data_IF_344569380854
#
_entry.id   IF_344569380854
#
_cell.length_a   1.000
_cell.length_b   1.000
_cell.length_c   1.000
_cell.angle_alpha   90.00
_cell.angle_beta   90.00
_cell.angle_gamma   90.00
#
_symmetry.space_group_name_H-M   'P 1'
#
loop_
_entity.id
_entity.type
_entity.pdbx_description
1 polymer ?
#
# COMPACT_ATOMS: atom_id res chain seq x y z
N UNK A 1 -33.97 1.99 -33.62
CA UNK A 1 -32.31 0.98 -33.53
C UNK A 1 -31.64 1.71 -33.98
N UNK A 2 -30.61 2.97 -33.19
CA UNK A 2 -29.76 3.72 -33.28
C UNK A 2 -28.98 3.21 -33.04
N UNK A 3 -27.46 2.62 -33.05
CA UNK A 3 -26.68 1.86 -32.77
C UNK A 3 -25.51 3.16 -32.31
N UNK A 4 -25.30 3.58 -31.41
CA UNK A 4 -24.03 4.94 -30.85
C UNK A 4 -22.77 3.81 -31.06
N UNK A 5 -22.00 4.68 -31.41
CA UNK A 5 -20.23 4.27 -31.78
C UNK A 5 -19.62 4.19 -30.64
N UNK A 6 -19.40 2.66 -30.43
CA UNK A 6 -18.01 2.30 -29.32
C UNK A 6 -17.24 3.48 -29.67
N UNK A 7 -16.68 4.14 -28.46
CA UNK A 7 -15.24 4.81 -28.49
C UNK A 7 -14.20 3.89 -27.85
N UNK A 8 -13.74 3.62 -28.78
CA UNK A 8 -12.27 2.97 -28.71
C UNK A 8 -11.40 3.89 -27.38
N UNK A 9 -10.95 3.63 -26.57
CA UNK A 9 -10.61 3.74 -25.49
C UNK A 9 -8.62 3.81 -25.76
N UNK A 10 -8.21 4.58 -25.53
CA UNK A 10 -6.65 5.04 -26.30
C UNK A 10 -6.31 3.92 -25.36
N UNK A 11 -5.42 2.80 -25.81
CA UNK A 11 -4.69 1.55 -25.43
C UNK A 11 -3.28 2.56 -25.03
N UNK A 12 -3.33 2.89 -23.58
CA UNK A 12 -1.96 3.55 -23.37
C UNK A 12 -0.56 2.92 -23.36
N UNK A 13 -0.03 3.28 -24.14
CA UNK A 13 1.25 2.54 -24.42
C UNK A 13 2.28 2.02 -23.61
N UNK A 14 2.57 0.30 -23.04
CA UNK A 14 3.32 -0.07 -22.12
C UNK A 14 5.07 0.77 -22.08
N UNK A 15 5.62 1.46 -21.77
CA UNK A 15 6.80 1.60 -21.64
C UNK A 15 7.32 0.90 -21.48
N UNK A 16 7.70 -0.27 -22.24
CA UNK A 16 8.95 -1.17 -22.67
C UNK A 16 10.01 -0.56 -22.34
N UNK A 17 10.91 -1.11 -21.31
CA UNK A 17 12.65 -0.80 -21.03
C UNK A 17 12.90 -1.03 -22.50
N UNK A 18 13.01 0.58 -22.98
CA UNK A 18 13.67 0.37 -24.53
C UNK A 18 15.35 0.64 -24.33
N UNK A 19 15.96 -1.03 -24.66
CA UNK A 19 17.17 -1.06 -24.04
C UNK A 19 18.30 0.04 -25.43
N UNK A 20 17.59 0.55 -26.17
CA UNK A 20 17.82 1.96 -27.15
C UNK A 20 18.15 2.86 -26.12
N UNK A 21 17.45 3.06 -25.30
CA UNK A 21 17.39 4.59 -24.14
C UNK A 21 18.33 4.12 -23.60
N UNK A 22 18.69 2.94 -22.55
CA UNK A 22 20.24 2.68 -21.86
C UNK A 22 21.17 2.64 -22.95
N UNK A 23 21.50 2.22 -24.30
CA UNK A 23 22.22 2.19 -25.27
C UNK A 23 22.72 3.46 -25.37
N UNK A 24 21.95 4.96 -25.70
CA UNK A 24 22.19 5.84 -25.91
C UNK A 24 22.55 6.58 -24.93
N UNK A 25 22.23 6.06 -23.56
CA UNK A 25 22.99 6.96 -22.41
C UNK A 25 24.31 6.33 -21.96
N UNK A 26 24.76 5.37 -22.27
CA UNK A 26 26.45 4.48 -22.20
C UNK A 26 27.08 5.05 -23.39
N UNK A 27 26.63 5.72 -24.31
CA UNK A 27 27.25 6.20 -25.73
C UNK A 27 27.48 8.04 -25.36
N UNK A 28 26.56 8.37 -24.66
CA UNK A 28 26.76 9.48 -23.76
C UNK A 28 27.61 9.88 -23.00
N UNK A 29 27.78 8.89 -21.86
CA UNK A 29 28.64 8.98 -21.09
C UNK A 29 29.74 8.34 -21.90
N UNK A 30 30.23 7.41 -22.66
CA UNK A 30 31.38 6.82 -23.15
C UNK A 30 31.96 8.25 -23.94
N UNK A 31 30.99 9.29 -24.55
CA UNK A 31 31.63 10.35 -25.17
C UNK A 31 32.12 11.65 -24.58
N UNK A 32 30.99 11.57 -23.02
CA UNK A 32 31.63 12.81 -21.92
C UNK A 32 33.00 12.17 -21.61
N UNK A 33 33.42 11.01 -20.98
CA UNK A 33 34.65 10.18 -20.99
C UNK A 33 35.68 10.11 -21.65
N UNK A 34 35.68 10.44 -23.05
CA UNK A 34 36.75 10.18 -24.32
C UNK A 34 36.81 12.03 -24.17
N UNK A 35 35.72 13.15 -24.11
CA UNK A 35 36.08 14.11 -24.26
C UNK A 35 37.02 14.72 -23.26
N UNK A 36 36.80 14.61 -22.02
CA UNK A 36 37.52 14.94 -20.96
C UNK A 36 39.01 13.70 -21.03
N UNK A 37 38.71 13.04 -21.46
CA UNK A 37 40.23 12.27 -22.02
C UNK A 37 41.06 12.92 -22.89
N UNK A 38 40.65 13.74 -23.71
CA UNK A 38 41.05 13.99 -25.19
C UNK A 38 41.45 15.76 -24.54
N UNK A 39 40.61 15.76 -23.26
CA UNK A 39 40.94 17.53 -23.18
C UNK A 39 42.34 17.73 -21.79
N UNK A 40 41.98 16.56 -21.22
CA UNK A 40 43.27 16.22 -20.25
C UNK A 40 44.71 15.88 -20.94
N UNK A 41 44.74 15.56 -22.14
CA UNK A 41 45.75 15.07 -23.24
C UNK A 41 46.53 16.34 -23.90
N UNK A 42 45.35 17.10 -24.17
CA UNK A 42 46.09 18.46 -24.90
C UNK A 42 46.17 19.05 -24.04
N UNK A 43 45.56 19.19 -22.85
CA UNK A 43 46.17 19.90 -21.60
C UNK A 43 47.74 19.42 -21.22
N UNK A 44 47.64 18.31 -21.32
CA UNK A 44 48.97 17.72 -21.04
C UNK A 44 50.07 17.99 -21.61
N UNK A 45 49.73 17.90 -23.15
CA UNK A 45 50.89 18.26 -23.93
C UNK A 45 51.08 20.01 -24.20
N UNK A 46 50.00 20.78 -24.16
CA UNK A 46 50.63 22.20 -23.69
C UNK A 46 51.15 22.75 -22.45
N UNK A 47 50.93 22.06 -21.32
CA UNK A 47 52.02 21.94 -20.33
C UNK A 47 53.12 21.55 -20.65
N UNK A 48 53.64 20.96 -21.44
CA UNK A 48 55.08 20.61 -21.95
C UNK A 48 55.71 21.58 -22.88
N UNK A 49 54.90 23.08 -23.44
CA UNK A 49 55.78 24.08 -24.15
C UNK A 49 55.86 25.39 -23.27
N UNK A 50 54.28 25.55 -22.67
CA UNK A 50 54.10 26.82 -21.76
C UNK A 50 53.86 26.27 -20.41
N UNK A 51 54.64 26.27 -19.16
CA UNK A 51 54.16 26.31 -17.93
C UNK A 51 53.39 27.03 -17.11
N UNK A 52 53.22 28.17 -18.28
CA UNK A 52 52.60 29.48 -17.91
C UNK A 52 50.76 29.01 -18.32
N UNK A 53 50.35 28.39 -19.48
CA UNK A 53 49.50 27.98 -19.88
C UNK A 53 48.61 26.97 -19.20
N UNK A 54 49.35 25.91 -18.60
CA UNK A 54 48.69 24.67 -17.76
C UNK A 54 48.06 25.56 -16.65
N UNK A 55 48.48 26.08 -15.35
CA UNK A 55 47.51 27.13 -14.41
C UNK A 55 46.53 27.84 -15.03
N UNK A 56 46.38 28.21 -15.69
CA UNK A 56 45.28 28.85 -16.44
C UNK A 56 44.05 27.59 -16.80
N UNK A 57 44.35 27.11 -17.40
CA UNK A 57 43.59 26.09 -18.02
C UNK A 57 42.92 24.46 -16.76
N UNK A 58 44.20 24.83 -16.07
CA UNK A 58 43.39 23.99 -14.64
C UNK A 58 42.80 25.11 -13.85
N UNK A 59 42.90 26.19 -13.70
CA UNK A 59 42.29 27.01 -13.15
C UNK A 59 40.84 26.88 -13.70
N UNK A 60 40.79 27.06 -15.63
CA UNK A 60 39.08 27.19 -15.88
C UNK A 60 38.65 25.68 -15.32
N UNK A 61 38.86 24.67 -15.42
CA UNK A 61 38.55 23.31 -15.08
C UNK A 61 37.77 23.17 -14.16
N UNK A 62 38.44 23.80 -13.10
CA UNK A 62 37.85 24.05 -11.95
C UNK A 62 37.21 25.02 -11.64
N UNK A 63 37.32 26.08 -11.78
CA UNK A 63 36.03 26.95 -12.65
C UNK A 63 34.80 26.29 -12.99
N UNK A 64 34.89 25.46 -13.98
CA UNK A 64 33.32 25.04 -14.70
C UNK A 64 33.06 23.07 -13.84
N UNK A 65 34.45 22.73 -13.29
CA UNK A 65 33.35 21.78 -11.77
C UNK A 65 33.08 22.44 -10.38
N UNK A 66 33.45 23.55 -10.37
CA UNK A 66 33.07 23.93 -8.78
C UNK A 66 31.14 24.67 -9.38
N UNK A 67 31.02 25.14 -10.79
CA UNK A 67 29.68 25.77 -11.55
C UNK A 67 28.66 24.30 -11.49
N UNK A 68 28.99 23.11 -11.41
CA UNK A 68 28.38 21.80 -11.53
C UNK A 68 27.85 20.88 -10.44
N UNK A 69 28.83 21.36 -9.45
CA UNK A 69 28.48 20.76 -8.39
C UNK A 69 27.37 21.40 -7.24
N UNK A 70 26.55 22.34 -7.61
CA UNK A 70 25.03 23.03 -6.81
C UNK A 70 24.07 21.85 -6.82
N UNK A 71 24.49 21.49 -8.22
CA UNK A 71 22.77 20.36 -8.50
C UNK A 71 23.16 19.14 -7.80
N UNK A 72 24.10 18.59 -7.32
CA UNK A 72 24.30 17.04 -6.62
C UNK A 72 23.91 17.54 -4.88
N UNK A 73 24.96 18.51 -4.94
CA UNK A 73 24.60 19.13 -2.88
C UNK A 73 23.03 19.55 -2.79
N UNK A 74 22.25 20.20 -3.38
CA UNK A 74 20.99 20.22 -3.60
C UNK A 74 20.21 18.94 -3.00
N UNK A 75 20.27 18.13 -3.72
CA UNK A 75 19.69 17.37 -3.68
C UNK A 75 20.05 16.42 -2.53
N UNK A 76 21.28 15.71 -2.06
CA UNK A 76 21.73 15.38 -0.54
C UNK A 76 21.33 15.89 0.46
N UNK A 77 21.16 17.76 0.65
CA UNK A 77 20.78 18.56 1.67
C UNK A 77 18.84 17.95 2.03
N UNK A 78 18.41 18.15 0.78
CA UNK A 78 16.70 18.05 0.54
C UNK A 78 16.62 16.64 1.50
N UNK A 79 17.47 15.08 1.36
CA UNK A 79 17.34 14.37 2.19
C UNK A 79 17.04 14.26 3.78
N UNK A 80 17.85 15.31 4.36
CA UNK A 80 18.47 15.36 6.10
C UNK A 80 17.46 16.46 6.70
N UNK A 81 17.44 17.15 5.32
CA UNK A 81 16.38 18.50 5.97
C UNK A 81 15.43 17.96 6.54
N UNK A 82 13.78 17.14 5.99
CA UNK A 82 12.83 16.85 6.13
C UNK A 82 12.72 15.60 7.68
N UNK A 83 14.41 15.30 8.26
CA UNK A 83 14.29 14.54 9.30
C UNK A 83 14.49 15.02 10.85
N UNK A 84 14.65 16.62 10.75
CA UNK A 84 14.81 17.68 11.02
C UNK A 84 13.89 18.32 11.92
N UNK A 85 12.95 18.81 10.65
CA UNK A 85 11.79 19.23 10.72
C UNK A 85 10.66 18.56 11.56
N UNK A 86 10.86 17.22 11.60
CA UNK A 86 9.36 16.40 12.51
C UNK A 86 10.29 16.44 14.03
N UNK A 87 11.19 16.60 14.54
CA UNK A 87 12.27 16.50 16.26
C UNK A 87 11.35 17.67 16.47
N UNK A 88 11.91 19.07 15.70
CA UNK A 88 11.13 20.04 15.87
C UNK A 88 10.25 20.42 16.35
N UNK A 89 9.09 20.22 15.58
CA UNK A 89 7.70 19.24 15.56
C UNK A 89 7.38 18.84 16.56
N UNK A 90 7.58 17.88 17.30
CA UNK A 90 7.26 16.69 18.22
C UNK A 90 7.94 17.67 19.28
N UNK A 91 9.16 18.02 19.30
CA UNK A 91 9.76 19.25 20.45
C UNK A 91 8.83 20.76 21.06
N UNK A 92 8.07 20.83 19.61
CA UNK A 92 7.39 21.95 20.08
C UNK A 92 5.76 21.84 20.40
N UNK A 93 5.46 20.64 20.25
CA UNK A 93 3.99 19.66 20.23
C UNK A 93 4.31 19.63 22.14
N UNK A 94 5.17 18.81 22.38
CA UNK A 94 5.49 18.91 24.33
C UNK A 94 5.71 19.69 24.90
N UNK A 95 6.47 20.87 24.56
CA UNK A 95 6.32 21.94 24.98
C UNK A 95 5.22 22.96 25.00
N UNK A 96 3.92 22.41 23.84
CA UNK A 96 2.68 22.74 24.21
C UNK A 96 1.98 22.13 25.16
N UNK A 97 1.93 20.55 24.96
CA UNK A 97 1.16 20.08 25.66
C UNK A 97 1.31 20.17 27.37
N UNK A 98 2.73 20.91 27.73
CA UNK A 98 2.81 20.73 28.81
C UNK A 98 2.27 22.24 29.47
N UNK A 99 2.67 23.50 28.70
CA UNK A 99 1.61 24.88 29.04
C UNK A 99 0.34 24.29 29.44
N UNK A 100 -0.22 23.46 28.08
CA UNK A 100 -1.99 23.08 28.88
C UNK A 100 -2.43 22.39 29.65
N UNK A 101 -1.38 21.72 30.00
CA UNK A 101 -1.60 20.70 31.15
C UNK A 101 -1.50 21.82 32.27
N UNK A 102 -0.63 23.28 32.59
CA UNK A 102 -0.56 23.58 33.40
C UNK A 102 -1.42 24.35 34.01
N UNK A 103 -2.68 24.80 32.46
CA UNK A 103 -4.01 25.63 32.65
C UNK A 103 -4.78 24.85 33.05
N UNK A 104 -5.17 23.69 33.18
CA UNK A 104 -6.09 23.04 33.35
C UNK A 104 -6.23 23.25 34.96
N UNK A 105 -7.87 23.96 35.38
CA UNK A 105 -8.25 23.55 36.97
C UNK A 105 -8.79 22.61 37.14
N UNK A 106 -8.57 22.11 38.98
CA UNK A 106 -8.71 20.72 39.01
C UNK A 106 -10.48 20.57 38.74
N UNK A 107 -10.83 18.83 38.77
CA UNK A 107 -12.11 18.85 38.75
C UNK A 107 -12.08 18.06 40.38
N UNK A 108 -13.18 18.64 40.63
CA UNK A 108 -13.84 18.03 42.69
C UNK A 108 -13.90 17.12 42.07
N UNK A 109 -13.46 16.12 43.29
CA UNK A 109 -13.13 14.48 43.70
C UNK A 109 -14.59 14.41 44.95
N UNK A 110 -15.64 14.00 44.08
CA UNK A 110 -16.97 13.50 44.54
C UNK A 110 -18.39 13.23 43.45
N UNK A 111 -18.06 12.25 43.18
CA UNK A 111 -18.90 10.97 42.71
C UNK A 111 -18.50 9.50 42.56
N UNK A 112 -17.69 9.61 43.56
CA UNK A 112 -17.90 8.11 43.10
C UNK A 112 -18.15 7.29 45.14
N UNK A 113 -19.42 7.22 44.81
CA UNK A 113 -20.12 5.91 46.12
C UNK A 113 -21.82 6.31 45.62
N UNK A 114 -21.84 4.79 45.68
CA UNK A 114 -23.27 4.11 46.36
C UNK A 114 -24.00 3.61 44.62
N UNK A 115 -23.80 1.95 44.62
CA UNK A 115 -24.87 1.25 44.56
C UNK A 115 -24.31 -0.48 44.53
N UNK A 116 -23.92 -1.12 45.03
CA UNK A 116 -23.93 -2.14 46.27
C UNK A 116 -24.62 -2.85 47.04
N UNK A 117 -25.62 -3.86 46.82
CA UNK A 117 -26.10 -4.91 47.89
C UNK A 117 -27.71 -5.48 46.78
N UNK A 118 -27.59 -6.91 46.35
CA UNK A 118 -29.01 -7.16 46.00
C UNK A 118 -28.50 -8.35 45.40
N UNK A 119 -28.53 -9.40 46.68
CA UNK A 119 -28.28 -10.58 46.57
C UNK A 119 -29.93 -11.12 46.44
N UNK A 120 -29.82 -12.24 45.19
CA UNK A 120 -31.20 -12.85 45.11
C UNK A 120 -31.32 -14.04 44.13
N UNK A 121 -31.02 -15.43 45.04
CA UNK A 121 -31.18 -16.65 44.28
C UNK A 121 -32.38 -17.30 45.18
N UNK A 122 -33.28 -17.76 43.60
CA UNK A 122 -34.55 -18.43 43.58
C UNK A 122 -34.26 -19.46 42.27
N UNK A 123 -34.14 -20.89 41.81
CA UNK A 123 -35.20 -21.96 41.63
C UNK A 123 -36.44 -21.93 41.50
N UNK A 124 -36.90 -22.18 40.24
CA UNK A 124 -38.04 -23.15 39.85
C UNK A 124 -37.91 -23.71 38.63
N UNK A 125 -37.79 -25.01 38.32
CA UNK A 125 -38.57 -25.97 38.54
C UNK A 125 -39.41 -26.65 37.16
N UNK A 126 -38.93 -27.66 36.47
CA UNK A 126 -38.98 -28.61 35.06
C UNK A 126 -40.40 -28.55 35.07
N UNK A 127 -40.74 -28.59 33.90
CA UNK A 127 -41.20 -29.75 33.10
C UNK A 127 -42.36 -30.02 31.78
N UNK A 128 -42.79 -31.01 31.18
CA UNK A 128 -42.97 -30.86 29.97
C UNK A 128 -44.32 -31.09 29.37
N UNK A 129 -44.45 -30.94 28.14
CA UNK A 129 -45.98 -31.64 27.33
C UNK A 129 -45.57 -31.63 25.76
N UNK A 130 -45.55 -32.20 25.24
CA UNK A 130 -46.15 -33.11 23.93
C UNK A 130 -46.92 -32.48 22.84
N UNK A 131 -46.78 -32.73 21.53
CA UNK A 131 -48.01 -33.09 20.37
C UNK A 131 -48.26 -31.94 19.81
N UNK A 132 -48.66 -31.82 18.52
CA UNK A 132 -48.50 -32.61 17.23
C UNK A 132 -47.95 -31.79 16.09
N UNK A 133 -48.21 -32.35 15.12
CA UNK A 133 -47.42 -31.48 13.30
C UNK A 133 -48.60 -30.96 12.30
N UNK A 134 -48.84 -30.06 11.99
CA UNK A 134 -50.33 -29.58 11.01
C UNK A 134 -49.55 -29.16 9.61
N UNK A 135 -50.03 -29.62 8.78
CA UNK A 135 -49.93 -30.43 7.43
C UNK A 135 -50.23 -28.83 6.48
N UNK A 136 -49.73 -28.90 5.43
CA UNK A 136 -50.67 -28.28 4.10
C UNK A 136 -49.64 -27.16 3.20
N UNK A 137 -49.38 -27.52 2.23
CA UNK A 137 -49.15 -26.21 1.34
C UNK A 137 -48.04 -25.48 0.76
N UNK A 138 -47.62 -25.67 -0.64
CA UNK A 138 -46.76 -25.32 -1.07
C UNK A 138 -47.18 -23.32 -1.51
N UNK A 139 -46.81 -22.37 -1.03
CA UNK A 139 -46.65 -21.29 -0.95
C UNK A 139 -46.54 -20.75 -2.64
N UNK A 140 -46.88 -20.38 -3.67
CA UNK A 140 -46.00 -19.91 -5.39
C UNK A 140 -45.39 -18.81 -4.91
N UNK A 141 -43.93 -18.95 -4.85
CA UNK A 141 -43.45 -17.82 -4.46
C UNK A 141 -43.39 -17.33 -6.09
N UNK A 142 -43.57 -16.16 -6.35
CA UNK A 142 -43.45 -15.05 -7.16
C UNK A 142 -42.44 -14.69 -7.35
N UNK A 143 -41.94 -15.03 -8.79
CA UNK A 143 -40.06 -15.45 -9.43
C UNK A 143 -39.78 -13.60 -9.13
N UNK A 144 -40.23 -13.07 -8.78
CA UNK A 144 -39.67 -11.53 -8.93
C UNK A 144 -39.36 -11.56 -7.47
N UNK A 145 -39.62 -11.83 -6.63
CA UNK A 145 -39.33 -11.98 -4.78
C UNK A 145 -38.30 -13.18 -4.22
N UNK A 146 -37.23 -12.85 -5.32
CA UNK A 146 -35.88 -13.93 -5.20
C UNK A 146 -34.97 -12.87 -4.59
N UNK A 147 -34.41 -13.16 -3.50
CA UNK A 147 -33.48 -12.33 -2.73
C UNK A 147 -32.72 -12.40 -3.63
N UNK A 148 -31.95 -11.22 -3.48
CA UNK A 148 -30.76 -11.17 -4.70
C UNK A 148 -29.61 -12.25 -3.40
N UNK A 149 -29.08 -13.34 -4.59
CA UNK A 149 -28.61 -14.13 -4.29
C UNK A 149 -27.77 -14.09 -2.86
N UNK A 150 -28.46 -15.07 -1.74
CA UNK A 150 -27.68 -14.97 -0.16
C UNK A 150 -26.31 -14.79 -0.36
N UNK A 151 -25.91 -13.41 -0.10
CA UNK A 151 -24.39 -13.26 -0.36
C UNK A 151 -23.90 -14.06 0.98
N UNK A 152 -22.98 -15.23 0.47
CA UNK A 152 -21.97 -15.82 1.31
C UNK A 152 -21.20 -14.70 2.21
N UNK A 153 -21.58 -14.02 3.03
CA UNK A 153 -20.80 -13.46 4.50
C UNK A 153 -19.86 -14.18 4.83
N UNK A 154 -19.10 -14.23 4.63
CA UNK A 154 -17.82 -14.84 4.87
C UNK A 154 -17.24 -14.10 6.55
N UNK A 155 -16.98 -14.72 7.15
CA UNK A 155 -16.10 -14.02 8.69
C UNK A 155 -15.08 -14.44 8.78
N UNK A 156 -14.34 -13.30 8.47
CA UNK A 156 -12.88 -13.30 8.11
C UNK A 156 -11.90 -13.37 9.29
N UNK A 157 -12.95 -12.90 10.57
CA UNK A 157 -12.21 -12.82 11.90
C UNK A 157 -12.23 -14.19 12.58
N UNK A 158 -12.85 -15.32 12.33
CA UNK A 158 -12.98 -16.42 12.63
C UNK A 158 -11.82 -17.58 11.78
N UNK A 159 -11.42 -16.78 10.98
CA UNK A 159 -10.17 -17.82 10.34
C UNK A 159 -8.79 -17.36 11.03
N UNK A 160 -7.54 -17.58 10.81
CA UNK A 160 -6.45 -17.83 11.12
C UNK A 160 -5.75 -16.77 9.70
N UNK A 161 -4.45 -16.86 9.67
CA UNK A 161 -3.58 -16.46 8.88
C UNK A 161 -3.38 -17.23 7.75
N UNK A 162 -3.05 -18.13 7.65
CA UNK A 162 -3.02 -18.91 6.56
C UNK A 162 -4.58 -19.47 5.02
N UNK A 163 -5.75 -19.26 6.34
CA UNK A 163 -7.04 -19.42 5.97
C UNK A 163 -7.27 -18.69 5.18
N UNK A 164 -6.95 -17.13 5.73
CA UNK A 164 -7.45 -16.06 5.54
C UNK A 164 -6.75 -15.55 3.89
N UNK A 165 -5.83 -16.01 4.02
CA UNK A 165 -4.69 -16.39 2.47
C UNK A 165 -5.33 -16.72 1.65
N UNK A 166 -6.10 -18.22 2.12
CA UNK A 166 -6.71 -18.91 1.02
C UNK A 166 -8.04 -17.85 0.73
N UNK A 167 -9.12 -17.81 1.53
CA UNK A 167 -9.67 -16.88 1.52
C UNK A 167 -9.67 -15.94 0.27
N UNK A 168 -9.12 -14.90 0.50
CA UNK A 168 -8.74 -14.14 -0.68
C UNK A 168 -8.23 -14.76 -1.87
N UNK A 169 -7.51 -15.81 -1.73
CA UNK A 169 -7.20 -16.69 -3.27
C UNK A 169 -8.69 -16.82 -3.62
N UNK A 170 -9.55 -17.37 -3.12
CA UNK A 170 -10.77 -18.00 -3.93
C UNK A 170 -11.72 -16.82 -4.32
N UNK A 171 -11.68 -15.95 -3.17
CA UNK A 171 -12.08 -14.21 -3.73
C UNK A 171 -11.67 -14.22 -5.23
N UNK A 172 -10.16 -14.27 -5.76
CA UNK A 172 -9.73 -13.68 -7.10
C UNK A 172 -10.04 -15.01 -8.29
N UNK A 173 -10.42 -16.16 -7.49
CA UNK A 173 -10.70 -17.14 -8.46
C UNK A 173 -12.14 -16.96 -8.95
N UNK A 174 -12.92 -16.94 -7.90
CA UNK A 174 -14.33 -16.80 -7.82
C UNK A 174 -14.73 -15.38 -9.11
N UNK A 175 -13.57 -14.03 -9.14
CA UNK A 175 -14.10 -12.80 -9.89
C UNK A 175 -12.94 -13.13 -11.06
N UNK A 176 -12.75 -13.88 -11.41
CA UNK A 176 -12.06 -14.46 -12.65
C UNK A 176 -10.73 -14.54 -13.21
N UNK A 177 -9.88 -14.15 -11.81
CA UNK A 177 -8.23 -14.40 -11.68
C UNK A 177 -8.30 -15.81 -12.81
N UNK A 178 -6.72 -15.72 -12.84
CA UNK A 178 -6.30 -16.82 -13.53
C UNK A 178 -4.79 -17.25 -12.54
N UNK A 179 -4.36 -18.18 -12.60
CA UNK A 179 -2.73 -18.78 -11.89
C UNK A 179 -2.70 -18.34 -10.31
N UNK A 180 -3.95 -18.17 -10.19
CA UNK A 180 -4.08 -17.92 -8.44
C UNK A 180 -3.11 -18.83 -7.74
N UNK A 181 -2.41 -18.26 -7.00
CA UNK A 181 -1.41 -19.24 -6.28
C UNK A 181 -1.90 -18.42 -4.72
N UNK A 182 -1.52 -19.59 -3.81
CA UNK A 182 -0.92 -18.97 -2.10
C UNK A 182 0.44 -18.81 -2.16
N UNK A 183 1.20 -18.05 -1.59
CA UNK A 183 2.47 -18.34 -1.42
C UNK A 183 3.03 -18.38 -0.38
N UNK A 184 2.47 -17.78 0.90
CA UNK A 184 2.15 -17.78 1.86
C UNK A 184 3.60 -18.28 3.04
N UNK A 185 3.96 -17.29 3.71
CA UNK A 185 4.80 -18.10 5.08
C UNK A 185 6.71 -17.83 4.31
N UNK A 186 7.68 -18.78 5.26
CA UNK A 186 8.58 -17.96 5.36
C UNK A 186 9.12 -17.77 3.86
N UNK A 187 10.05 -16.19 3.43
CA UNK A 187 10.09 -16.14 2.64
C UNK A 187 9.08 -15.82 1.27
N UNK A 188 8.38 -15.71 1.25
CA UNK A 188 7.52 -14.95 0.97
C UNK A 188 7.69 -13.65 0.41
N UNK A 189 8.41 -12.75 1.44
CA UNK A 189 8.38 -11.19 0.52
C UNK A 189 7.66 -10.70 0.44
N UNK A 190 6.61 -10.78 1.49
CA UNK A 190 4.97 -10.11 1.85
C UNK A 190 4.14 -10.39 0.23
N UNK A 191 4.37 -11.44 -0.23
CA UNK A 191 3.43 -11.59 -1.17
C UNK A 191 3.12 -13.04 -0.98
N UNK A 192 1.51 -12.32 -0.49
CA UNK A 192 0.56 -13.81 0.11
C UNK A 192 0.29 -15.01 -0.94
N UNK A 193 -0.82 -14.03 -1.85
CA UNK A 193 -1.17 -14.05 -3.39
C UNK A 193 -0.80 -13.32 -4.33
N UNK A 194 -0.46 -14.57 -5.26
CA UNK A 194 -0.03 -14.11 -6.91
C UNK A 194 -1.25 -14.74 -7.70
N UNK A 195 -2.01 -13.77 -8.05
CA UNK A 195 -2.48 -13.93 -9.51
C UNK A 195 -2.57 -13.63 -10.87
N UNK A 196 -3.30 -13.56 -11.69
CA UNK A 196 -3.67 -12.90 -13.11
C UNK A 196 -4.61 -12.86 -13.53
N UNK A 197 -4.65 -11.35 -13.32
CA UNK A 197 -6.14 -10.69 -13.43
C UNK A 197 -7.22 -10.99 -14.89
N UNK A 198 -8.04 -10.89 -14.82
CA UNK A 198 -9.21 -11.02 -15.68
C UNK A 198 -8.53 -10.44 -17.44
N UNK A 199 -7.94 -9.07 -17.04
CA UNK A 199 -7.06 -8.31 -18.46
C UNK A 199 -5.76 -8.56 -18.06
N UNK A 200 -5.29 -9.78 -17.62
CA UNK A 200 -4.04 -10.06 -17.90
C UNK A 200 -3.03 -9.52 -17.20
N UNK A 201 -3.43 -8.15 -16.17
CA UNK A 201 -1.86 -7.89 -15.11
C UNK A 201 -1.38 -9.18 -14.54
N UNK A 202 -0.27 -9.35 -13.87
CA UNK A 202 0.19 -9.85 -12.82
C UNK A 202 -0.21 -9.24 -11.46
N UNK A 203 -1.33 -9.83 -10.36
CA UNK A 203 -1.64 -9.61 -9.06
C UNK A 203 -0.57 -9.95 -8.30
N UNK A 204 -0.64 -8.88 -7.13
CA UNK A 204 0.40 -9.34 -6.07
C UNK A 204 -0.74 -8.78 -4.70
N UNK A 205 -1.07 -9.43 -3.80
CA UNK A 205 -1.69 -9.37 -2.44
C UNK A 205 -0.82 -9.51 -1.41
N UNK A 206 -0.58 -8.79 -0.71
CA UNK A 206 -0.67 -9.36 0.97
C UNK A 206 -1.68 -8.98 2.10
N UNK A 207 -1.71 -10.40 2.51
CA UNK A 207 -3.07 -10.50 3.41
C UNK A 207 -2.56 -9.70 4.85
N UNK A 208 -3.17 -9.27 5.76
CA UNK A 208 -2.54 -8.79 7.21
C UNK A 208 -4.25 -8.97 7.74
N UNK A 209 -3.93 -10.26 8.63
CA UNK A 209 -5.06 -10.59 9.69
C UNK A 209 -4.83 -10.13 11.21
N UNK A 210 -5.72 -8.71 11.14
CA UNK A 210 -5.68 -8.35 12.20
C UNK A 210 -7.03 -8.07 12.99
N UNK A 211 -6.68 -7.83 14.48
CA UNK A 211 -7.97 -7.52 15.13
C UNK A 211 -8.31 -5.96 15.09
N UNK A 212 -9.71 -6.01 15.15
CA UNK A 212 -10.35 -4.76 15.28
C UNK A 212 -9.32 -2.95 15.85
N UNK A 213 -8.77 -3.55 16.78
CA UNK A 213 -7.67 -2.71 17.54
C UNK A 213 -6.76 -2.05 16.72
N UNK A 214 -5.54 -3.47 15.89
CA UNK A 214 -4.66 -3.25 15.35
C UNK A 214 -4.56 -2.43 14.16
N UNK A 215 -4.17 -1.54 13.83
CA UNK A 215 -4.36 -0.86 12.08
C UNK A 215 -3.01 -1.51 11.75
N UNK A 216 -3.15 -1.67 10.25
CA UNK A 216 -2.07 -1.97 9.36
C UNK A 216 -0.72 -0.54 9.41
N UNK A 217 0.34 -0.74 9.80
CA UNK A 217 1.25 0.68 9.77
C UNK A 217 2.06 0.46 8.62
N UNK A 218 2.85 1.86 8.38
CA UNK A 218 3.15 2.14 7.44
C UNK A 218 4.95 1.68 7.05
N UNK A 219 4.95 0.42 7.97
CA UNK A 219 6.32 -0.12 7.82
C UNK A 219 5.74 -1.41 6.78
N UNK A 220 4.66 -1.71 7.72
CA UNK A 220 3.70 -2.89 6.72
C UNK A 220 3.75 -2.99 4.88
N UNK A 221 3.31 -1.52 4.97
CA UNK A 221 3.41 -1.07 3.34
C UNK A 221 4.70 -0.52 3.08
N UNK A 222 5.56 -0.51 3.45
CA UNK A 222 6.76 0.05 3.16
C UNK A 222 7.71 -1.59 2.94
N UNK A 223 7.48 -2.51 3.63
CA UNK A 223 8.59 -3.78 3.36
C UNK A 223 7.24 -4.26 2.02
N UNK A 224 6.15 -4.53 1.96
CA UNK A 224 5.76 -4.90 0.42
C UNK A 224 6.01 -4.12 -0.51
N UNK A 225 6.22 -2.65 -0.36
CA UNK A 225 6.00 -1.87 -1.40
C UNK A 225 8.02 -2.02 -2.26
N UNK A 226 8.61 -2.63 -1.05
CA UNK A 226 9.82 -2.83 -1.17
C UNK A 226 10.28 -3.65 -2.35
N UNK A 227 9.29 -4.95 -2.12
CA UNK A 227 9.16 -6.02 -2.98
C UNK A 227 8.44 -6.41 -4.20
N UNK A 228 7.12 -5.89 -4.27
CA UNK A 228 5.88 -6.24 -4.95
C UNK A 228 6.07 -5.87 -6.10
N UNK A 229 6.82 -4.75 -5.98
CA UNK A 229 6.80 -4.04 -7.64
C UNK A 229 8.27 -4.62 -8.13
N UNK A 230 9.50 -4.68 -7.31
CA UNK A 230 10.94 -4.84 -8.15
C UNK A 230 10.84 -6.49 -7.83
N UNK A 231 10.49 -7.59 -7.02
CA UNK A 231 10.59 -8.73 -7.37
C UNK A 231 9.55 -9.23 -7.54
N UNK A 232 8.56 -8.78 -7.03
CA UNK A 232 7.28 -9.99 -7.81
C UNK A 232 6.87 -9.84 -8.92
N UNK A 233 7.46 -8.19 -9.68
CA UNK A 233 6.38 -7.64 -10.61
C UNK A 233 5.40 -7.19 -10.61
N UNK A 234 4.58 -6.89 -9.88
CA UNK A 234 2.97 -6.44 -9.75
C UNK A 234 3.09 -5.34 -10.83
N UNK A 235 1.95 -5.61 -11.25
CA UNK A 235 1.01 -4.50 -12.08
C UNK A 235 -0.10 -4.32 -11.47
N UNK A 236 -0.60 -4.78 -10.30
CA UNK A 236 -1.76 -4.60 -9.46
C UNK A 236 -1.38 -5.21 -8.20
N UNK A 237 -0.92 -4.40 -7.01
CA UNK A 237 -0.31 -4.49 -5.93
C UNK A 237 -1.54 -3.95 -4.99
N UNK A 238 -2.20 -5.17 -4.31
CA UNK A 238 -2.74 -4.49 -2.85
C UNK A 238 -2.54 -5.14 -1.37
N UNK A 239 -3.17 -4.45 -0.18
CA UNK A 239 -2.39 -5.12 0.94
C UNK A 239 -4.05 -4.99 1.56
N UNK A 240 -4.85 -6.25 1.81
CA UNK A 240 -6.03 -6.86 2.02
C UNK A 240 -5.72 -6.36 3.68
N UNK A 241 -6.70 -6.45 4.77
CA UNK A 241 -6.33 -6.85 5.87
C UNK A 241 -8.24 -6.93 6.63
N UNK A 242 -8.00 -7.24 7.66
CA UNK A 242 -9.21 -7.39 8.14
C UNK A 242 -9.70 -6.81 9.68
N UNK A 243 -8.85 -5.57 9.25
CA UNK A 243 -8.71 -4.12 10.14
C UNK A 243 -8.50 -3.21 9.08
N UNK A 244 -8.25 -1.64 9.44
CA UNK A 244 -7.82 -0.62 8.54
C UNK A 244 -6.51 -0.10 8.71
N UNK A 245 -6.87 0.78 7.95
CA UNK A 245 -5.37 1.44 7.90
C UNK A 245 -4.84 2.99 8.64
N UNK A 246 -3.58 2.81 9.17
CA UNK A 246 -3.47 4.00 9.72
C UNK A 246 -3.00 5.20 8.24
N UNK A 247 -3.25 6.11 9.10
CA UNK A 247 -3.39 7.36 7.79
C UNK A 247 -1.82 7.49 7.57
N UNK A 248 -0.85 7.11 7.99
CA UNK A 248 0.58 7.29 7.37
C UNK A 248 0.70 6.48 6.57
N UNK A 249 0.22 4.91 6.72
CA UNK A 249 -0.06 3.72 5.79
C UNK A 249 -0.67 4.16 4.53
N UNK A 250 -2.27 4.45 4.98
CA UNK A 250 -2.45 5.09 3.54
C UNK A 250 -1.98 6.28 2.54
N UNK A 251 -1.25 7.06 3.31
CA UNK A 251 -0.31 7.87 2.31
C UNK A 251 0.91 7.30 1.51
N UNK A 252 1.27 6.20 2.20
CA UNK A 252 2.51 5.73 1.82
C UNK A 252 1.70 4.85 0.56
N UNK A 253 0.90 4.40 0.27
CA UNK A 253 0.16 3.14 -0.25
C UNK A 253 -0.19 3.76 -1.54
N UNK A 254 -0.81 4.88 -1.36
CA UNK A 254 -0.62 6.11 -2.43
C UNK A 254 0.04 6.50 -3.34
N UNK A 255 1.17 6.94 -2.67
CA UNK A 255 2.60 7.34 -3.38
C UNK A 255 3.17 6.15 -4.28
N UNK A 256 2.81 4.57 -3.31
CA UNK A 256 3.11 3.25 -4.07
C UNK A 256 2.20 3.22 -5.43
N UNK A 257 1.28 3.29 -5.00
CA UNK A 257 0.14 2.75 -5.97
C UNK A 257 0.03 1.44 -5.75
N UNK A 258 -0.30 1.10 -3.97
CA UNK A 258 -0.33 -0.01 -3.51
C UNK A 258 -2.51 0.35 -3.00
N UNK A 259 -2.91 -0.63 -3.78
CA UNK A 259 -4.34 -0.41 -3.48
C UNK A 259 -4.10 -0.84 -1.55
N UNK A 260 -5.39 -0.39 -0.99
CA UNK A 260 -5.84 -0.69 0.50
C UNK A 260 -7.32 -1.05 0.32
N UNK A 261 -7.34 -2.10 0.90
CA UNK A 261 -8.40 -3.07 1.26
C UNK A 261 -8.23 -3.08 2.87
N UNK A 262 -9.38 -1.95 3.59
CA UNK A 262 -9.46 -2.62 4.86
C UNK A 262 -10.77 -3.81 5.16
N UNK A 263 -11.60 -3.70 5.78
CA UNK A 263 -12.51 -4.81 6.64
C UNK A 263 -13.51 -4.26 5.63
N UNK A 264 -13.85 -2.83 5.71
CA UNK A 264 -15.20 -2.64 4.59
C UNK A 264 -15.36 -2.97 3.52
N UNK A 265 -14.23 -2.35 2.54
CA UNK A 265 -13.47 -2.67 1.47
C UNK A 265 -13.83 -4.44 1.18
N UNK A 266 -12.97 -4.93 2.03
CA UNK A 266 -13.39 -6.43 1.53
C UNK A 266 -14.65 -6.82 1.52
N UNK A 267 -15.26 -6.65 3.15
CA UNK A 267 -16.23 -7.11 2.97
C UNK A 267 -17.50 -6.68 2.20
N UNK A 268 -17.82 -5.72 1.00
CA UNK A 268 -17.94 -5.14 0.37
C UNK A 268 -17.33 -5.89 -1.48
N UNK A 269 -16.63 -6.26 -1.31
CA UNK A 269 -15.65 -7.03 -2.62
C UNK A 269 -16.25 -8.91 -2.08
N UNK A 270 -16.00 -9.32 -1.08
CA UNK A 270 -16.56 -10.21 -0.55
C UNK A 270 -18.23 -11.00 -1.04
N UNK A 271 -18.84 -9.58 -0.55
CA UNK A 271 -20.59 -10.22 -0.46
C UNK A 271 -20.59 -9.39 -2.01
N UNK A 272 -20.06 -9.32 -3.41
CA UNK A 272 -19.84 -8.85 -4.66
C UNK A 272 -20.47 -7.40 -5.16
N UNK A 273 -20.34 -6.64 -3.63
CA UNK A 273 -20.95 -5.14 -4.20
C UNK A 273 -20.09 -4.15 -4.27
N UNK A 274 -18.96 -4.50 -3.97
CA UNK A 274 -17.44 -3.79 -4.01
C UNK A 274 -16.86 -4.16 -5.22
N UNK A 275 -15.58 -3.40 -5.67
CA UNK A 275 -14.98 -3.68 -6.96
C UNK A 275 -13.55 -4.26 -6.05
N UNK A 276 -13.25 -4.98 -7.15
CA UNK A 276 -12.11 -6.08 -7.03
C UNK A 276 -10.93 -5.02 -6.97
N UNK A 277 -9.57 -6.02 -6.60
CA UNK A 277 -8.46 -4.68 -6.37
C UNK A 277 -8.27 -4.44 -8.06
N UNK A 278 -8.10 -5.21 -9.19
CA UNK A 278 -8.16 -4.81 -10.01
C UNK A 278 -8.91 -4.21 -11.05
N UNK A 279 -10.07 -3.41 -10.39
CA UNK A 279 -10.97 -2.40 -10.61
C UNK A 279 -10.99 -1.25 -10.90
N UNK A 280 -9.86 -0.72 -10.03
CA UNK A 280 -9.25 0.06 -9.41
C UNK A 280 -8.40 1.05 -10.13
#
# INVERSE_FOLDING_TARGET
>A
MTVLPQQEQPRRRRHRFSTRVTAWWFALVALAVCGVGATVRVLAEAAAEHPAGALTAVMACAATGAVAAPGLRRLRIRRLARSTARTLQAAAEAAAETTRASARPPIPEAAVAAADAGVGCATLDGGPLDGDPLDGGPLDVDPLDRPPAAGFTMDFDALDADAFESAVATLCERDGCRDVRVVGGAGDLGADVLATTPDGRRLVIQCKRYGPVHKVGSQDLQRFGGTCYAVHEAEVAAVVTTSDFTQPAAEYAEQCAILCFGREELLDWSAGVGPAPWEL
#
